data_IF_431089652558
#
_entry.id   IF_431089652558
#
_cell.length_a   1.000
_cell.length_b   1.000
_cell.length_c   1.000
_cell.angle_alpha   90.00
_cell.angle_beta   90.00
_cell.angle_gamma   90.00
#
_symmetry.space_group_name_H-M   'P 1'
#
loop_
_entity.id
_entity.type
_entity.pdbx_description
1 polymer ?
#
# COMPACT_ATOMS: atom_id res chain seq x y z
N UNK A 1 -11.67 0.27 -11.15
CA UNK A 1 -11.34 0.35 -9.12
C UNK A 1 -10.00 0.32 -8.83
N UNK A 2 -9.38 1.49 -8.27
CA UNK A 2 -8.17 1.80 -7.56
C UNK A 2 -7.90 1.03 -6.05
N UNK A 3 -7.06 0.44 -5.80
CA UNK A 3 -6.81 -0.42 -4.71
C UNK A 3 -7.18 0.62 -3.31
N UNK A 4 -7.03 1.93 -3.66
CA UNK A 4 -7.31 2.75 -2.44
C UNK A 4 -8.58 3.18 -2.20
N UNK A 5 -9.35 2.77 -2.81
CA UNK A 5 -10.63 2.52 -2.92
C UNK A 5 -11.66 2.22 -2.08
N UNK A 6 -10.76 0.43 -1.65
CA UNK A 6 -11.23 -0.64 -0.96
C UNK A 6 -11.47 0.05 0.30
N UNK A 7 -12.11 -0.86 0.64
CA UNK A 7 -12.23 -1.15 2.70
C UNK A 7 -11.29 -1.75 3.10
N UNK A 8 -10.92 -1.41 4.80
CA UNK A 8 -9.80 -2.36 4.61
C UNK A 8 -9.81 -3.88 5.11
N UNK A 9 -11.15 -4.20 4.90
CA UNK A 9 -11.80 -5.62 4.79
C UNK A 9 -11.59 -6.35 3.50
N UNK A 10 -11.79 -5.74 2.26
CA UNK A 10 -11.56 -6.17 0.73
C UNK A 10 -10.19 -6.35 0.50
N UNK A 11 -9.33 -4.95 1.39
CA UNK A 11 -7.97 -5.07 0.75
C UNK A 11 -7.37 -6.54 1.77
N UNK A 12 -7.80 -6.98 2.89
CA UNK A 12 -7.32 -7.93 3.71
C UNK A 12 -7.45 -8.98 3.21
N UNK A 13 -8.83 -9.14 2.60
CA UNK A 13 -9.03 -10.55 1.61
C UNK A 13 -8.33 -10.65 0.87
N UNK A 14 -8.37 -9.46 -0.19
CA UNK A 14 -7.30 -9.40 -1.53
C UNK A 14 -5.67 -10.09 -1.19
N UNK A 15 -5.23 -9.79 0.15
CA UNK A 15 -3.71 -10.27 0.48
C UNK A 15 -3.90 -11.63 0.86
N UNK A 16 -4.96 -12.00 1.49
CA UNK A 16 -5.12 -13.69 2.26
C UNK A 16 -5.22 -14.48 0.62
N UNK A 17 -5.80 -14.08 -0.35
CA UNK A 17 -6.44 -14.73 -1.52
C UNK A 17 -5.17 -14.51 -2.47
N UNK A 18 -3.78 -13.78 -2.31
CA UNK A 18 -2.49 -13.52 -2.74
C UNK A 18 -3.01 -12.58 -4.37
N UNK A 19 -4.26 -12.01 -4.63
CA UNK A 19 -4.54 -11.46 -5.51
C UNK A 19 -3.60 -9.69 -5.43
N UNK A 20 -3.33 -9.60 -4.20
CA UNK A 20 -2.18 -8.23 -4.55
C UNK A 20 -0.77 -8.54 -3.40
N UNK A 21 -0.19 -8.07 -3.36
CA UNK A 21 0.74 -7.97 -2.87
C UNK A 21 0.89 -6.45 -1.37
N UNK A 22 1.51 -6.68 -0.46
CA UNK A 22 1.85 -5.54 0.32
C UNK A 22 2.44 -4.82 -0.30
N UNK A 23 3.81 -4.99 -1.03
CA UNK A 23 4.47 -3.75 -1.98
C UNK A 23 3.31 -2.99 -2.86
N UNK A 24 2.79 -3.82 -3.81
CA UNK A 24 1.46 -3.19 -4.90
C UNK A 24 0.71 -2.45 -3.94
N UNK A 25 0.21 -3.06 -2.66
CA UNK A 25 -1.10 -1.61 -2.35
C UNK A 25 -0.35 -0.30 -1.67
N UNK A 26 1.02 -0.41 -1.20
CA UNK A 26 1.78 0.66 -0.58
C UNK A 26 2.14 1.31 -1.79
N UNK A 27 2.47 0.84 -3.08
CA UNK A 27 2.65 1.22 -4.10
C UNK A 27 1.50 2.37 -4.38
N UNK A 28 0.37 1.57 -4.89
CA UNK A 28 -0.75 2.41 -4.96
C UNK A 28 -1.61 3.63 -4.18
N UNK A 29 -1.27 3.40 -2.82
CA UNK A 29 -1.52 4.37 -2.13
C UNK A 29 -0.37 5.52 -2.06
N UNK A 30 1.14 5.52 -2.04
CA UNK A 30 2.09 6.40 -2.45
C UNK A 30 1.92 7.25 -3.82
N UNK A 31 1.67 6.46 -4.42
CA UNK A 31 0.87 7.40 -6.03
C UNK A 31 0.09 8.11 -6.02
N UNK A 32 -1.30 7.65 -5.21
CA UNK A 32 -2.12 9.03 -4.44
C UNK A 32 -1.82 9.87 -4.18
N UNK A 33 -1.43 9.70 -2.96
CA UNK A 33 -0.28 10.29 -2.13
C UNK A 33 0.59 11.80 -2.95
N UNK A 34 1.23 11.25 -3.92
CA UNK A 34 2.11 12.29 -4.75
C UNK A 34 0.86 12.64 -5.95
N UNK A 35 -0.02 12.24 -6.09
CA UNK A 35 -1.24 12.97 -6.93
C UNK A 35 -1.89 13.71 -6.60
N UNK A 36 -2.28 13.85 -5.09
CA UNK A 36 -3.15 14.16 -4.51
C UNK A 36 -3.07 15.47 -3.44
N UNK A 37 -1.48 15.05 -2.75
CA UNK A 37 -1.36 15.66 -1.68
C UNK A 37 -0.72 17.16 -2.05
N UNK A 38 -0.42 17.53 -3.56
CA UNK A 38 -0.08 18.83 -3.64
C UNK A 38 -1.26 19.69 -3.82
N UNK A 39 -2.47 18.86 -3.54
CA UNK A 39 -3.66 20.19 -3.34
C UNK A 39 -3.83 20.09 -1.96
N UNK A 40 -3.92 18.99 -1.13
CA UNK A 40 -5.20 18.43 -0.17
C UNK A 40 -3.79 19.28 1.16
N UNK A 41 -2.14 19.06 0.84
CA UNK A 41 -1.28 19.44 1.77
C UNK A 41 -1.10 18.50 3.06
N UNK A 42 -1.68 17.25 3.09
CA UNK A 42 -2.07 16.61 4.17
C UNK A 42 -0.70 16.14 4.85
N UNK A 43 0.43 15.84 4.13
CA UNK A 43 1.41 15.20 4.78
C UNK A 43 2.27 16.19 4.83
N UNK A 44 3.64 15.80 5.90
CA UNK A 44 4.62 17.01 6.00
C UNK A 44 5.82 15.87 5.43
N UNK A 45 5.93 14.67 5.81
CA UNK A 45 7.10 14.31 4.99
C UNK A 45 6.67 12.31 4.62
N UNK A 46 6.59 12.08 3.16
CA UNK A 46 6.52 10.77 2.83
C UNK A 46 7.85 10.10 2.93
N UNK A 47 8.28 9.16 3.26
CA UNK A 47 9.02 7.77 3.19
C UNK A 47 9.16 7.02 2.43
N UNK A 48 9.35 7.30 0.90
CA UNK A 48 8.54 6.26 -0.31
C UNK A 48 9.53 4.61 0.25
N UNK A 49 10.72 5.35 0.34
CA UNK A 49 12.11 3.66 0.03
C UNK A 49 11.35 2.92 1.81
N UNK A 50 11.70 3.56 2.88
CA UNK A 50 11.11 3.10 4.33
C UNK A 50 9.70 1.97 4.21
N UNK A 51 8.76 2.78 3.54
CA UNK A 51 7.29 2.04 3.61
C UNK A 51 6.99 1.23 2.65
N UNK A 52 8.19 1.23 1.36
CA UNK A 52 8.39 -0.09 0.17
C UNK A 52 8.99 -0.88 0.66
N UNK A 53 10.15 -1.07 1.69
CA UNK A 53 10.77 -1.92 2.75
C UNK A 53 10.25 -2.64 3.80
N UNK A 54 9.45 -1.99 4.53
CA UNK A 54 8.41 -3.05 5.18
C UNK A 54 7.48 -3.50 4.61
N UNK A 55 6.58 -3.18 3.81
CA UNK A 55 5.69 -3.99 2.86
C UNK A 55 6.76 -4.71 2.16
N UNK A 56 7.47 -4.98 1.84
CA UNK A 56 8.38 -6.85 0.99
C UNK A 56 8.86 -7.03 2.70
N UNK A 57 9.04 -6.61 3.59
CA UNK A 57 8.99 -7.92 4.66
C UNK A 57 7.87 -8.31 5.43
N UNK A 58 6.67 -7.70 5.11
CA UNK A 58 5.36 -8.60 5.00
C UNK A 58 5.24 -9.43 4.15
N UNK A 59 5.56 -9.02 2.83
CA UNK A 59 5.23 -10.03 1.68
C UNK A 59 6.09 -11.33 1.98
N UNK A 60 7.06 -11.16 2.53
CA UNK A 60 7.79 -12.72 2.78
C UNK A 60 7.55 -13.42 3.87
N UNK A 61 7.24 -12.71 5.29
CA UNK A 61 6.61 -13.43 5.96
C UNK A 61 4.90 -13.80 5.63
N UNK A 62 4.37 -13.37 4.92
CA UNK A 62 3.13 -13.85 4.71
C UNK A 62 3.14 -15.19 3.58
N UNK A 63 4.07 -15.01 2.22
CA UNK A 63 4.38 -15.77 1.74
C UNK A 63 5.41 -17.21 2.19
N UNK A 64 5.66 -17.56 2.79
CA UNK A 64 6.42 -18.15 3.99
C UNK A 64 5.90 -19.40 4.93
N UNK A 65 4.12 -18.90 4.89
CA UNK A 65 3.14 -20.11 5.37
C UNK A 65 2.37 -20.45 5.13
#
# INVERSE_FOLDING_TARGET
MSLTELSALELLELLVQKKTTSVELTEAYLKEIAAQDKRVGAFLRVDTDAALQCAAQIDQRRFFF
#
